data_IF_493450570889
#
_entry.id   IF_493450570889
#
_cell.length_a   1.000
_cell.length_b   1.000
_cell.length_c   1.000
_cell.angle_alpha   90.00
_cell.angle_beta   90.00
_cell.angle_gamma   90.00
#
_symmetry.space_group_name_H-M   'P 1'
#
loop_
_entity.id
_entity.type
_entity.pdbx_description
1 polymer ?
#
# COMPACT_ATOMS: atom_id res chain seq x y z
N UNK A 1 7.92 -20.87 3.85
CA UNK A 1 6.71 -21.02 4.47
C UNK A 1 5.97 -19.55 3.87
N UNK A 2 6.81 -18.68 4.72
CA UNK A 2 6.43 -16.99 4.79
C UNK A 2 5.94 -16.75 2.88
N UNK A 3 7.25 -16.77 2.30
CA UNK A 3 6.93 -15.79 1.08
C UNK A 3 5.28 -16.70 0.18
N UNK A 4 5.26 -17.47 0.53
CA UNK A 4 3.56 -18.27 -0.03
C UNK A 4 2.11 -16.69 0.39
N UNK A 5 2.45 -16.75 1.63
CA UNK A 5 1.29 -15.87 2.37
C UNK A 5 1.39 -14.61 1.60
N UNK A 6 2.39 -13.85 1.22
CA UNK A 6 2.47 -12.46 1.08
C UNK A 6 2.15 -12.60 -0.56
N UNK A 7 2.23 -13.31 -1.71
CA UNK A 7 2.35 -13.68 -2.33
C UNK A 7 0.62 -14.16 -3.00
N UNK A 8 -0.05 -14.85 -1.87
CA UNK A 8 -1.57 -14.64 -2.00
C UNK A 8 -2.08 -13.73 -2.01
N UNK A 9 -1.53 -12.78 -0.70
CA UNK A 9 -2.52 -10.98 -0.49
C UNK A 9 -2.08 -10.15 -1.45
N UNK A 10 -0.98 -10.44 -2.24
CA UNK A 10 -0.40 -9.71 -3.43
C UNK A 10 -1.63 -10.00 -4.35
N UNK A 11 -2.07 -10.95 -4.95
CA UNK A 11 -3.24 -11.78 -5.99
C UNK A 11 -4.38 -11.28 -5.73
N UNK A 12 -4.65 -11.62 -4.44
CA UNK A 12 -6.36 -10.77 -3.69
C UNK A 12 -6.28 -9.29 -4.04
N UNK A 13 -5.10 -8.31 -3.42
CA UNK A 13 -5.23 -7.23 -3.56
C UNK A 13 -5.74 -6.77 -4.74
N UNK A 14 -4.70 -6.95 -5.76
CA UNK A 14 -5.10 -6.73 -7.70
C UNK A 14 -6.42 -6.91 -7.58
N UNK A 15 -7.01 -8.41 -7.12
CA UNK A 15 -8.05 -8.56 -7.60
C UNK A 15 -9.21 -7.67 -7.35
N UNK A 16 -8.90 -6.98 -6.03
CA UNK A 16 -9.81 -5.85 -5.23
C UNK A 16 -9.69 -5.14 -6.07
N UNK A 17 -8.79 -4.35 -6.51
CA UNK A 17 -8.29 -3.32 -7.04
C UNK A 17 -8.98 -3.33 -8.25
N UNK A 18 -9.22 -3.87 -8.89
CA UNK A 18 -9.59 -4.29 -10.71
C UNK A 18 -11.00 -4.07 -10.50
N UNK A 19 -11.78 -4.88 -9.55
CA UNK A 19 -13.27 -4.61 -9.70
C UNK A 19 -13.54 -3.54 -9.17
N UNK A 20 -12.98 -2.54 -8.73
CA UNK A 20 -13.08 -1.13 -8.40
C UNK A 20 -13.45 -0.45 -9.46
N UNK A 21 -12.84 -0.94 -11.01
CA UNK A 21 -13.35 0.13 -12.11
C UNK A 21 -12.14 0.82 -12.14
N UNK A 22 -11.43 1.53 -11.23
CA UNK A 22 -10.52 2.85 -11.20
C UNK A 22 -9.49 3.01 -10.47
N UNK A 23 -8.80 3.93 -10.73
CA UNK A 23 -7.44 3.89 -10.44
C UNK A 23 -7.76 4.30 -8.86
N UNK A 24 -6.99 3.67 -7.55
CA UNK A 24 -7.36 3.86 -6.34
C UNK A 24 -6.46 4.49 -5.72
N UNK A 25 -6.55 5.73 -4.97
CA UNK A 25 -5.79 6.62 -4.06
C UNK A 25 -5.94 6.34 -2.67
N UNK A 26 -5.02 5.62 -1.83
CA UNK A 26 -5.14 5.45 -0.75
C UNK A 26 -3.78 6.18 0.53
N UNK A 27 -4.54 7.07 1.09
CA UNK A 27 -3.69 7.99 2.02
C UNK A 27 -3.44 7.43 3.01
N UNK A 28 -2.05 7.32 3.89
CA UNK A 28 -1.74 7.02 5.14
C UNK A 28 -1.73 8.45 5.70
N UNK A 29 -1.63 8.98 7.14
CA UNK A 29 -1.47 10.10 7.84
C UNK A 29 -0.65 9.97 9.10
N UNK A 30 -0.33 8.98 9.00
CA UNK A 30 0.79 8.28 10.23
C UNK A 30 2.07 8.50 9.83
N UNK A 31 3.26 9.48 10.55
CA UNK A 31 4.34 9.23 10.34
C UNK A 31 5.16 7.91 10.25
N UNK A 32 4.61 6.97 11.54
CA UNK A 32 5.42 5.62 11.87
C UNK A 32 5.14 4.59 10.40
N UNK A 33 4.01 5.07 9.95
CA UNK A 33 3.16 4.12 9.09
C UNK A 33 4.84 4.44 7.41
N UNK A 34 4.57 6.35 7.29
CA UNK A 34 5.43 6.44 6.12
C UNK A 34 6.84 6.02 6.13
N UNK A 35 7.37 5.83 7.61
CA UNK A 35 8.65 5.20 7.73
C UNK A 35 8.55 3.35 7.23
N UNK A 36 7.65 2.67 7.91
CA UNK A 36 7.40 1.57 7.88
C UNK A 36 7.37 0.75 6.30
N UNK A 37 6.61 2.03 5.88
CA UNK A 37 5.97 1.14 4.20
C UNK A 37 7.54 1.46 3.43
N UNK A 38 7.91 2.46 3.81
CA UNK A 38 9.36 3.03 2.81
C UNK A 38 10.39 1.69 3.40
N UNK A 39 10.90 1.28 4.69
CA UNK A 39 11.62 0.28 5.17
C UNK A 39 11.63 -1.20 4.45
N UNK A 40 9.99 -1.29 4.53
CA UNK A 40 9.32 -2.78 4.15
C UNK A 40 9.60 -2.84 2.47
N UNK A 41 9.89 -1.62 1.65
CA UNK A 41 9.04 -1.74 0.29
C UNK A 41 7.83 -2.21 -0.14
N UNK A 42 7.01 -2.09 1.35
CA UNK A 42 5.68 -2.30 0.31
C UNK A 42 4.89 -1.61 -1.12
N UNK A 43 5.36 -0.48 -0.77
CA UNK A 43 5.23 0.42 -2.10
C UNK A 43 5.60 0.03 -3.58
N UNK A 44 6.39 -1.33 -3.65
CA UNK A 44 7.06 -1.76 -4.90
C UNK A 44 5.82 -3.24 -4.85
N UNK A 45 5.38 -3.47 -4.58
CA UNK A 45 4.39 -4.31 -4.05
C UNK A 45 2.63 -4.22 -4.25
N UNK A 46 2.84 -3.00 -3.99
CA UNK A 46 1.26 -2.61 -4.73
C UNK A 46 0.50 -2.96 -6.50
N UNK A 47 -0.26 -3.13 -6.70
CA UNK A 47 -0.95 -2.85 -8.08
C UNK A 47 -0.79 -1.82 -8.58
N UNK A 48 -0.70 -1.62 -9.75
CA UNK A 48 0.00 -0.31 -10.64
C UNK A 48 -1.72 0.65 -10.67
N UNK A 49 -2.56 0.26 -10.40
CA UNK A 49 -3.70 0.52 -10.11
C UNK A 49 -4.38 1.41 -8.99
N UNK A 50 -3.18 1.18 -7.39
CA UNK A 50 -3.12 1.31 -6.33
C UNK A 50 -1.78 2.40 -5.99
N UNK A 51 -2.22 3.50 -5.99
CA UNK A 51 -1.23 4.81 -5.13
C UNK A 51 -1.49 4.73 -3.67
N UNK A 52 -0.13 4.57 -3.46
CA UNK A 52 0.05 4.80 -1.87
C UNK A 52 0.54 6.35 -1.37
N UNK A 53 -0.52 7.27 -1.19
CA UNK A 53 0.12 8.36 -0.95
C UNK A 53 0.21 8.54 0.55
N UNK A 54 1.49 9.38 1.21
CA UNK A 54 1.39 10.02 2.46
C UNK A 54 0.95 11.66 2.83
N UNK A 55 0.27 11.42 3.50
CA UNK A 55 -0.36 12.65 4.02
C UNK A 55 0.03 13.48 4.89
N UNK A 56 -0.28 14.38 6.03
CA UNK A 56 0.04 15.17 6.59
C UNK A 56 -0.39 14.61 8.68
N UNK A 57 0.93 13.66 8.59
CA UNK A 57 1.27 12.29 9.14
C UNK A 57 2.08 13.04 10.48
N UNK A 58 2.41 13.92 10.74
CA UNK A 58 3.36 14.69 11.69
C UNK A 58 2.64 15.96 12.07
N UNK A 59 2.69 15.66 14.09
CA UNK A 59 1.78 16.87 14.46
C UNK A 59 2.47 17.88 14.21
N UNK A 60 4.12 17.80 14.11
CA UNK A 60 5.28 19.12 13.90
C UNK A 60 5.76 19.06 13.12
N UNK A 61 5.61 18.93 11.72
CA UNK A 61 6.46 18.84 10.92
C UNK A 61 5.79 20.64 9.80
#
# INVERSE_FOLDING_TARGET
MMERGIQELRVELARRCDSVGRRIQFMEVCGTHTVSVFRSGIRSMLPANLRLISGPGCPVC
#
